data_IF_243226273329
#
_entry.id   IF_243226273329
#
_cell.length_a   1.000
_cell.length_b   1.000
_cell.length_c   1.000
_cell.angle_alpha   90.00
_cell.angle_beta   90.00
_cell.angle_gamma   90.00
#
_symmetry.space_group_name_H-M   'P 1'
#
loop_
_entity.id
_entity.type
_entity.pdbx_description
1 polymer ?
#
# COMPACT_ATOMS: atom_id res chain seq x y z
N UNK A 1 -1.88 9.42 -18.70
CA UNK A 1 -3.04 8.57 -17.74
C UNK A 1 -2.33 6.76 -17.50
N UNK A 2 -2.55 6.29 -16.80
CA UNK A 2 -1.84 4.72 -16.52
C UNK A 2 -3.08 3.99 -15.64
N UNK A 3 -3.22 2.66 -15.93
CA UNK A 3 -3.80 1.77 -15.21
C UNK A 3 -3.69 2.11 -13.99
N UNK A 4 -4.13 1.81 -12.89
CA UNK A 4 -3.99 1.43 -11.33
C UNK A 4 -4.82 0.51 -10.61
N UNK A 5 -4.70 -0.06 -9.88
CA UNK A 5 -5.47 -0.68 -8.97
C UNK A 5 -5.33 -0.65 -7.73
N UNK A 6 -6.35 -1.06 -6.87
CA UNK A 6 -6.28 -0.66 -5.13
C UNK A 6 -5.32 -1.86 -4.57
N UNK A 7 -4.28 -1.85 -3.86
CA UNK A 7 -3.39 -3.35 -3.56
C UNK A 7 -4.23 -4.27 -2.60
N UNK A 8 -5.08 -3.97 -2.20
CA UNK A 8 -6.02 -4.82 -1.32
C UNK A 8 -6.77 -5.92 -2.14
N UNK A 9 -6.96 -5.71 -3.24
CA UNK A 9 -7.81 -6.31 -3.99
C UNK A 9 -7.16 -7.56 -4.44
N UNK A 10 -5.35 -8.04 -3.88
CA UNK A 10 -4.72 -9.25 -3.39
C UNK A 10 -4.87 -9.67 -2.55
N UNK A 11 -4.44 -11.15 -2.69
CA UNK A 11 -4.23 -11.57 -1.10
C UNK A 11 -2.97 -11.15 -0.19
N UNK A 12 -2.69 -10.80 1.06
CA UNK A 12 -1.59 -10.44 2.33
C UNK A 12 -0.58 -11.74 1.80
N UNK A 13 0.29 -11.53 1.36
CA UNK A 13 1.48 -11.79 1.14
C UNK A 13 3.02 -11.70 1.20
N UNK A 14 4.05 -12.08 0.64
CA UNK A 14 5.49 -11.52 0.45
C UNK A 14 5.24 -10.24 -0.73
N UNK A 15 5.69 -9.01 -0.75
CA UNK A 15 5.56 -7.61 -1.43
C UNK A 15 5.74 -8.13 -2.65
N UNK A 16 6.68 -8.82 -3.36
CA UNK A 16 7.14 -9.25 -4.71
C UNK A 16 6.11 -10.09 -5.04
N UNK A 17 5.68 -10.89 -4.47
CA UNK A 17 4.55 -11.69 -5.31
C UNK A 17 3.28 -10.80 -5.57
N UNK A 18 3.23 -9.80 -4.60
CA UNK A 18 2.13 -8.85 -4.57
C UNK A 18 2.41 -8.18 -6.07
N UNK A 19 3.49 -7.39 -6.11
CA UNK A 19 4.35 -6.43 -7.34
C UNK A 19 3.78 -7.31 -8.43
N UNK A 20 4.52 -8.35 -8.64
CA UNK A 20 4.53 -9.02 -9.68
C UNK A 20 2.90 -9.40 -10.24
N UNK A 21 2.40 -9.59 -9.04
CA UNK A 21 0.73 -10.25 -9.75
C UNK A 21 0.02 -8.49 -10.54
N UNK A 22 0.10 -7.58 -9.35
CA UNK A 22 -0.57 -6.55 -9.95
C UNK A 22 0.26 -5.64 -11.62
N UNK A 23 1.19 -5.79 -11.54
CA UNK A 23 2.32 -6.18 -13.30
C UNK A 23 1.57 -7.33 -14.11
N UNK A 24 1.36 -8.93 -13.70
CA UNK A 24 1.17 -9.56 -14.76
C UNK A 24 -0.83 -9.35 -15.10
N UNK A 25 -1.62 -8.64 -14.09
CA UNK A 25 -2.71 -8.32 -14.76
C UNK A 25 -3.09 -7.03 -15.29
N UNK A 26 -1.79 -6.29 -15.58
CA UNK A 26 -1.55 -5.52 -16.65
C UNK A 26 -1.67 -4.01 -16.11
N UNK A 27 -1.47 -3.41 -14.65
CA UNK A 27 -1.43 -2.59 -14.34
C UNK A 27 -0.16 -1.91 -14.22
N UNK A 28 -0.26 -0.71 -14.27
CA UNK A 28 1.32 0.02 -14.19
C UNK A 28 1.27 0.96 -12.93
N UNK A 29 0.36 0.68 -11.81
CA UNK A 29 0.63 0.74 -10.76
C UNK A 29 -0.24 1.03 -9.49
N UNK A 30 -0.56 0.96 -8.60
CA UNK A 30 -1.33 0.85 -7.34
C UNK A 30 -1.55 1.93 -6.30
N UNK A 31 -2.67 1.81 -5.73
CA UNK A 31 -3.16 2.60 -4.30
C UNK A 31 -2.67 1.75 -3.32
N UNK A 32 -1.76 1.79 -2.86
CA UNK A 32 -0.74 0.93 -1.31
C UNK A 32 -1.80 0.97 -0.35
N UNK A 33 -2.21 -0.22 0.60
CA UNK A 33 -2.47 0.21 2.11
C UNK A 33 -1.22 -0.53 2.80
N UNK A 34 -1.24 0.23 3.73
CA UNK A 34 0.04 -0.65 4.58
C UNK A 34 -0.24 -1.74 5.31
N UNK A 35 -1.18 -2.48 5.44
CA UNK A 35 -1.41 -4.13 5.57
C UNK A 35 -0.92 -5.15 4.92
N UNK A 36 -0.51 -4.69 3.70
CA UNK A 36 0.21 -5.14 2.03
C UNK A 36 1.92 -5.28 2.84
N UNK A 37 2.61 -3.90 3.97
CA UNK A 37 3.59 -4.37 4.51
C UNK A 37 3.60 -5.32 5.84
N UNK A 38 2.17 -5.61 5.90
CA UNK A 38 1.94 -6.65 7.11
C UNK A 38 1.62 -5.83 8.51
N UNK A 39 1.54 -4.77 8.22
CA UNK A 39 1.14 -3.37 9.01
C UNK A 39 -0.24 -3.35 9.26
N UNK A 40 -0.63 -2.54 10.83
CA UNK A 40 -2.04 -1.80 10.78
C UNK A 40 -1.75 -1.34 9.40
N UNK A 41 -3.62 -0.84 8.86
CA UNK A 41 -3.63 -0.19 7.66
C UNK A 41 -3.88 1.27 8.11
N UNK A 42 -3.88 1.85 9.42
CA UNK A 42 -3.01 3.01 9.80
C UNK A 42 -2.59 2.78 11.12
N UNK A 43 -1.20 2.71 10.96
CA UNK A 43 -0.34 2.54 12.38
C UNK A 43 0.23 3.76 12.91
N UNK A 44 0.52 4.21 14.07
CA UNK A 44 0.63 5.14 14.66
C UNK A 44 2.25 5.19 14.22
N UNK A 45 3.25 4.97 14.00
CA UNK A 45 4.50 4.74 12.95
C UNK A 45 4.65 3.27 12.17
N UNK A 46 5.47 3.88 11.63
CA UNK A 46 5.70 3.14 10.31
C UNK A 46 7.51 2.60 10.56
N UNK A 47 7.84 1.57 10.61
CA UNK A 47 9.62 0.82 10.59
C UNK A 47 10.07 1.70 9.66
N UNK A 48 11.43 2.36 10.18
CA UNK A 48 12.52 3.12 9.02
C UNK A 48 12.75 1.92 8.03
N UNK A 49 12.89 2.83 7.23
CA UNK A 49 13.21 1.67 5.73
C UNK A 49 12.40 0.93 5.41
N UNK A 50 10.83 0.18 5.81
CA UNK A 50 10.03 -0.14 5.00
C UNK A 50 9.26 -0.07 4.19
N UNK A 51 8.80 1.84 3.90
CA UNK A 51 8.48 2.45 2.66
C UNK A 51 9.50 2.47 1.52
N UNK A 52 11.00 3.04 2.24
CA UNK A 52 12.00 2.80 1.17
C UNK A 52 12.07 1.23 0.44
N UNK A 53 12.14 0.41 1.21
CA UNK A 53 12.18 -0.67 0.67
C UNK A 53 10.80 -1.30 -0.46
N UNK A 54 9.91 -0.83 0.18
CA UNK A 54 8.89 -1.04 -0.89
C UNK A 54 9.09 0.15 -2.32
N UNK A 55 9.21 0.94 -1.93
CA UNK A 55 9.55 2.02 -3.52
C UNK A 55 10.43 1.64 -3.99
N UNK A 56 11.46 1.20 -3.83
CA UNK A 56 12.34 0.29 -4.56
C UNK A 56 11.87 -0.72 -5.07
N UNK A 57 11.11 -1.79 -4.42
CA UNK A 57 10.60 -2.74 -4.89
C UNK A 57 9.62 -2.64 -6.16
N UNK A 58 8.82 -1.57 -5.99
CA UNK A 58 8.02 -1.23 -6.61
C UNK A 58 8.51 -0.96 -8.27
N UNK A 59 9.49 0.33 -7.57
CA UNK A 59 10.09 0.65 -9.22
C UNK A 59 10.94 -0.59 -9.75
N UNK A 60 11.47 -1.84 -9.22
CA UNK A 60 11.72 -2.93 -9.85
C UNK A 60 11.23 -3.50 -10.65
N UNK A 61 9.47 -3.71 -10.56
CA UNK A 61 8.99 -3.98 -11.29
C UNK A 61 7.94 -3.49 -12.01
N UNK A 62 8.65 -1.81 -12.01
CA UNK A 62 8.10 -1.20 -13.06
C UNK A 62 6.94 -0.14 -12.97
N UNK A 63 6.33 -0.73 -11.45
CA UNK A 63 5.01 -0.33 -10.95
C UNK A 63 4.81 1.36 -10.17
N UNK A 64 3.94 2.13 -10.47
CA UNK A 64 3.88 3.32 -9.95
C UNK A 64 3.03 3.44 -8.84
N UNK A 65 3.34 4.57 -7.64
CA UNK A 65 2.64 4.24 -6.32
C UNK A 65 1.35 5.32 -6.71
N UNK A 66 0.69 5.07 -7.15
CA UNK A 66 -0.64 6.08 -7.29
C UNK A 66 -1.23 6.99 -6.13
N UNK A 67 -0.98 6.13 -4.86
CA UNK A 67 -1.87 6.72 -3.73
C UNK A 67 -1.36 5.71 -2.09
N UNK A 68 -1.62 6.24 -1.59
CA UNK A 68 -1.49 5.72 -0.40
C UNK A 68 -3.00 5.66 0.85
N UNK A 69 -3.71 4.32 1.11
CA UNK A 69 -4.65 4.35 1.59
C UNK A 69 -5.08 4.46 2.92
N UNK A 70 -5.68 5.58 3.49
CA UNK A 70 -5.85 5.58 5.21
C UNK A 70 -7.48 5.62 5.69
N UNK A 71 -7.56 5.19 6.04
CA UNK A 71 -9.61 5.33 6.80
C UNK A 71 -9.22 5.20 8.39
N UNK A 72 -9.64 6.43 8.72
CA UNK A 72 -9.77 6.16 10.31
C UNK A 72 -11.28 7.11 10.69
N UNK A 73 -11.75 6.98 11.93
CA UNK A 73 -13.18 7.53 12.33
C UNK A 73 -12.63 9.46 12.50
N UNK A 74 -13.01 10.38 11.64
CA UNK A 74 -12.72 11.40 11.90
C UNK A 74 -14.09 11.82 13.20
N UNK A 75 -15.35 11.39 13.26
CA UNK A 75 -15.88 11.85 13.69
C UNK A 75 -16.13 11.24 14.79
N UNK A 76 -14.83 10.49 15.80
CA UNK A 76 -14.75 10.04 16.85
C UNK A 76 -15.46 11.00 18.07
N UNK A 77 -16.12 10.93 19.44
CA UNK A 77 -16.51 11.49 19.99
C UNK A 77 -15.79 11.88 21.21
N UNK A 78 -14.61 10.83 21.50
CA UNK A 78 -13.19 11.38 22.06
C UNK A 78 -12.13 11.75 21.24
N UNK A 79 -12.04 12.83 21.49
CA UNK A 79 -10.97 13.34 20.94
C UNK A 79 -9.30 13.37 20.94
N UNK A 80 -9.21 12.56 22.05
CA UNK A 80 -7.80 11.55 21.73
C UNK A 80 -7.85 10.43 20.83
N UNK A 81 -9.13 10.03 20.46
CA UNK A 81 -9.22 8.89 19.87
C UNK A 81 -9.57 9.26 17.96
N UNK A 82 -9.88 10.36 17.91
CA UNK A 82 -9.65 11.35 16.77
C UNK A 82 -8.48 11.23 16.12
#
# INVERSE_FOLDING_TARGET
MYPAIFARTYPLGPVNELLSAIGEDGYDGMQLNLSCLGLASLPDSVPAGELKAFAEAARKHGLAIAGLSGTYNMVHPDAAMR
#
